data_IF_208439872867
#
_entry.id   IF_208439872867
#
_cell.length_a   1.000
_cell.length_b   1.000
_cell.length_c   1.000
_cell.angle_alpha   90.00
_cell.angle_beta   90.00
_cell.angle_gamma   90.00
#
_symmetry.space_group_name_H-M   'P 1'
#
loop_
_entity.id
_entity.type
_entity.pdbx_description
1 polymer ?
#
# COMPACT_ATOMS: atom_id res chain seq x y z
N UNK A 1 -19.09 10.38 -11.83
CA UNK A 1 -18.59 9.34 -13.43
C UNK A 1 -18.28 7.98 -13.27
N UNK A 2 -19.00 7.30 -13.44
CA UNK A 2 -19.07 5.49 -13.06
C UNK A 2 -17.92 5.13 -13.54
N UNK A 3 -17.38 4.30 -12.64
CA UNK A 3 -15.91 3.16 -13.05
C UNK A 3 -15.67 2.76 -14.13
N UNK A 4 -16.78 2.25 -14.53
CA UNK A 4 -17.28 1.32 -15.62
C UNK A 4 -17.33 2.49 -17.16
N UNK A 5 -17.13 4.14 -17.43
CA UNK A 5 -16.74 4.34 -18.44
C UNK A 5 -15.21 4.70 -18.56
N UNK A 6 -14.65 4.27 -17.39
CA UNK A 6 -13.09 4.91 -18.35
C UNK A 6 -12.51 3.19 -18.98
N UNK A 7 -12.64 2.19 -18.71
CA UNK A 7 -12.36 1.25 -19.67
C UNK A 7 -12.64 0.47 -20.94
N UNK A 8 -13.49 1.59 -21.76
CA UNK A 8 -13.73 1.25 -22.92
C UNK A 8 -12.95 1.53 -24.05
N UNK A 9 -11.91 2.30 -24.14
CA UNK A 9 -11.16 3.10 -24.56
C UNK A 9 -10.06 2.58 -24.95
N UNK A 10 -9.12 1.36 -24.45
CA UNK A 10 -7.65 0.85 -24.56
C UNK A 10 -7.68 -0.47 -25.26
N UNK A 11 -8.44 -0.90 -26.57
CA UNK A 11 -8.27 -1.41 -27.27
C UNK A 11 -6.87 -1.19 -28.35
N UNK A 12 -6.73 -2.45 -28.39
CA UNK A 12 -5.51 -3.14 -29.15
C UNK A 12 -4.16 -2.70 -29.76
N UNK A 13 -3.10 -3.35 -29.48
CA UNK A 13 -1.92 -3.21 -29.93
C UNK A 13 -0.76 -4.13 -29.10
N UNK A 14 -0.73 -5.17 -29.06
CA UNK A 14 0.39 -6.36 -29.29
C UNK A 14 1.41 -6.29 -30.07
N UNK A 15 2.63 -5.63 -29.78
CA UNK A 15 3.50 -5.95 -30.78
C UNK A 15 4.92 -6.82 -30.01
N UNK A 16 5.29 -7.61 -30.15
CA UNK A 16 6.20 -8.44 -29.26
C UNK A 16 7.21 -8.03 -29.91
N UNK A 17 8.44 -7.01 -29.14
CA UNK A 17 9.39 -7.22 -29.94
C UNK A 17 10.64 -8.01 -28.89
N UNK A 18 11.29 -8.94 -29.52
CA UNK A 18 12.03 -9.62 -28.91
C UNK A 18 13.60 -8.98 -28.92
N UNK A 19 13.97 -8.18 -28.19
CA UNK A 19 15.68 -8.04 -27.94
C UNK A 19 16.72 -8.71 -27.61
N UNK A 20 17.86 -8.81 -28.59
CA UNK A 20 18.72 -9.45 -28.62
C UNK A 20 19.53 -9.84 -26.83
N UNK A 21 19.50 -11.40 -26.71
CA UNK A 21 20.21 -11.83 -25.60
C UNK A 21 21.38 -10.87 -24.72
N UNK A 22 22.36 -10.32 -25.38
CA UNK A 22 23.14 -9.75 -25.15
C UNK A 22 22.74 -8.67 -23.90
N UNK A 23 21.84 -7.61 -24.08
CA UNK A 23 21.64 -6.39 -23.47
C UNK A 23 20.55 -6.66 -22.15
N UNK A 24 20.33 -7.60 -22.36
CA UNK A 24 19.56 -8.45 -20.97
C UNK A 24 20.56 -8.90 -19.69
N UNK A 25 21.72 -9.41 -20.43
CA UNK A 25 22.70 -9.63 -19.15
C UNK A 25 23.16 -8.66 -18.51
N UNK A 26 23.58 -7.93 -19.21
CA UNK A 26 24.73 -6.74 -18.64
C UNK A 26 23.58 -5.43 -18.38
N UNK A 27 22.41 -5.36 -18.34
CA UNK A 27 21.37 -4.60 -17.18
C UNK A 27 21.44 -5.79 -16.11
N UNK A 28 21.04 -7.07 -16.25
CA UNK A 28 21.13 -7.24 -15.22
C UNK A 28 21.70 -7.52 -13.96
N UNK A 29 23.31 -7.61 -14.69
CA UNK A 29 24.45 -7.17 -13.79
C UNK A 29 24.71 -5.85 -13.43
N UNK A 30 24.31 -4.59 -13.76
CA UNK A 30 24.30 -3.17 -13.53
C UNK A 30 23.50 -3.38 -12.57
N UNK A 31 22.17 -3.65 -12.34
CA UNK A 31 21.18 -3.31 -11.29
C UNK A 31 21.20 -3.86 -9.98
N UNK A 32 22.35 -5.47 -9.97
CA UNK A 32 23.26 -6.15 -9.19
C UNK A 32 23.96 -5.46 -8.15
N UNK A 33 24.59 -4.21 -8.67
CA UNK A 33 25.74 -3.11 -8.33
C UNK A 33 25.29 -2.37 -7.88
N UNK A 34 24.11 -1.60 -8.07
CA UNK A 34 23.91 -0.18 -8.06
C UNK A 34 23.53 0.04 -6.12
N UNK A 35 24.44 1.31 -5.61
CA UNK A 35 23.95 1.09 -4.29
C UNK A 35 22.97 2.13 -3.64
N UNK A 36 22.64 2.81 -4.95
CA UNK A 36 21.79 4.06 -4.98
C UNK A 36 19.81 3.59 -5.04
N UNK A 37 19.95 2.05 -5.02
CA UNK A 37 18.50 1.59 -5.23
C UNK A 37 18.06 0.91 -3.86
N UNK A 38 17.14 1.70 -3.19
CA UNK A 38 16.09 1.62 -1.92
C UNK A 38 15.97 0.79 -1.71
N UNK A 39 15.71 -0.36 -0.56
CA UNK A 39 14.63 -1.44 -0.62
C UNK A 39 13.89 -1.01 -0.29
N UNK A 40 12.61 -1.85 -0.37
CA UNK A 40 11.38 -2.45 0.11
C UNK A 40 11.23 -2.12 1.52
N UNK A 41 10.76 -1.00 2.13
CA UNK A 41 10.84 -0.29 3.24
C UNK A 41 9.02 -0.81 4.28
N UNK A 42 8.17 -1.38 3.53
CA UNK A 42 6.80 -1.65 4.09
C UNK A 42 6.24 -1.84 3.18
N UNK A 43 4.96 -2.27 3.29
CA UNK A 43 3.98 -2.90 2.67
C UNK A 43 2.91 -2.58 2.79
N UNK A 44 1.77 -2.62 2.23
CA UNK A 44 0.34 -2.66 2.81
C UNK A 44 -0.26 -3.90 3.36
N UNK A 45 -1.04 -4.15 4.35
CA UNK A 45 -1.21 -5.03 5.07
C UNK A 45 -3.07 -5.43 5.20
N UNK A 46 -3.16 -6.37 4.69
CA UNK A 46 -4.67 -6.92 5.54
C UNK A 46 -4.95 -7.68 6.15
N UNK A 47 -5.99 -7.87 6.91
CA UNK A 47 -6.78 -8.96 7.30
C UNK A 47 -7.84 -9.81 6.09
N UNK A 48 -8.61 -9.38 5.48
CA UNK A 48 -9.14 -9.15 4.15
C UNK A 48 -9.41 -8.63 3.07
N UNK A 49 -9.55 -8.86 2.07
CA UNK A 49 -9.38 -8.06 0.70
C UNK A 49 -10.90 -7.31 0.93
N UNK A 50 -10.94 -6.02 0.80
CA UNK A 50 -12.22 -5.17 0.40
C UNK A 50 -13.19 -5.61 -1.03
N UNK A 51 -12.12 -6.29 -2.20
CA UNK A 51 -12.51 -5.69 -3.37
C UNK A 51 -12.85 -7.78 -3.74
N UNK A 52 -13.83 -8.41 -3.81
CA UNK A 52 -14.38 -9.87 -3.73
C UNK A 52 -13.33 -10.90 -5.25
N UNK A 53 -12.74 -9.78 -5.68
CA UNK A 53 -11.54 -10.44 -7.16
C UNK A 53 -10.46 -10.60 -6.40
N UNK A 54 -9.77 -9.66 -6.17
CA UNK A 54 -8.52 -9.32 -6.15
C UNK A 54 -7.82 -10.32 -4.94
N UNK A 55 -8.48 -10.48 -3.91
CA UNK A 55 -7.72 -11.46 -3.29
C UNK A 55 -8.22 -12.99 -2.92
N UNK A 56 -8.66 -13.27 -4.06
CA UNK A 56 -9.00 -14.58 -4.29
C UNK A 56 -8.07 -15.86 -3.81
N UNK A 57 -6.82 -15.39 -4.08
CA UNK A 57 -5.93 -16.57 -4.03
C UNK A 57 -5.55 -16.75 -2.27
N UNK A 58 -5.92 -15.66 -1.53
CA UNK A 58 -4.89 -15.28 -0.33
C UNK A 58 -6.57 -15.07 0.96
N UNK A 59 -6.85 -14.68 0.64
CA UNK A 59 -8.29 -14.28 1.73
C UNK A 59 -9.07 -15.60 2.28
N UNK A 60 -9.03 -16.67 1.90
CA UNK A 60 -9.12 -17.82 2.75
C UNK A 60 -8.47 -18.68 3.29
N UNK A 61 -7.31 -18.00 2.84
CA UNK A 61 -5.73 -18.84 4.31
C UNK A 61 -5.78 -17.53 5.17
N UNK A 62 -5.69 -16.03 5.04
CA UNK A 62 -5.70 -14.97 5.96
C UNK A 62 -6.83 -15.03 6.97
N UNK A 63 -7.79 -15.20 6.87
CA UNK A 63 -9.24 -15.65 7.59
C UNK A 63 -9.05 -16.30 8.73
N UNK A 64 -8.11 -17.54 8.09
CA UNK A 64 -8.30 -19.03 9.17
C UNK A 64 -6.92 -18.50 9.87
N UNK A 65 -5.98 -17.10 9.96
CA UNK A 65 -5.03 -17.44 10.06
C UNK A 65 -5.06 -17.08 12.02
N UNK A 66 -4.17 -18.13 12.84
CA UNK A 66 -4.71 -18.18 14.21
C UNK A 66 -3.28 -16.92 14.75
N UNK A 67 -3.64 -16.41 15.83
CA UNK A 67 -2.48 -15.62 16.88
C UNK A 67 -1.15 -15.83 16.34
N UNK A 68 -0.89 -17.13 16.58
CA UNK A 68 0.42 -17.90 16.13
C UNK A 68 0.90 -17.56 14.52
N UNK A 69 0.00 -17.79 13.76
CA UNK A 69 0.25 -17.64 12.28
C UNK A 69 0.50 -15.96 12.10
N UNK A 70 -0.23 -15.60 12.68
CA UNK A 70 0.04 -13.83 12.41
C UNK A 70 0.84 -13.38 12.90
N UNK A 71 1.41 -13.82 14.36
CA UNK A 71 2.53 -13.44 14.95
C UNK A 71 3.89 -13.88 14.32
N UNK A 72 4.04 -15.21 13.41
CA UNK A 72 5.04 -15.67 12.98
C UNK A 72 5.18 -14.37 11.21
N UNK A 73 3.79 -14.04 11.03
CA UNK A 73 3.72 -13.28 9.55
C UNK A 73 4.54 -11.99 9.80
N UNK A 74 3.96 -11.13 10.77
CA UNK A 74 5.02 -10.01 11.45
C UNK A 74 6.73 -10.16 11.47
N UNK A 75 6.86 -11.12 12.32
CA UNK A 75 8.35 -11.85 11.83
C UNK A 75 9.02 -12.27 10.72
N UNK A 76 8.33 -12.32 9.45
CA UNK A 76 8.80 -13.09 8.42
C UNK A 76 8.76 -12.05 7.25
N UNK A 77 8.32 -10.67 7.42
CA UNK A 77 8.45 -9.62 7.14
C UNK A 77 9.37 -8.59 7.70
N UNK A 78 9.53 -8.83 9.27
CA UNK A 78 10.71 -7.72 9.47
C UNK A 78 11.90 -8.86 9.05
N UNK A 79 12.37 -9.88 8.59
CA UNK A 79 13.59 -10.10 8.27
C UNK A 79 13.69 -10.12 6.83
N UNK A 80 12.55 -9.24 5.88
CA UNK A 80 12.50 -8.90 4.79
C UNK A 80 13.40 -7.16 4.82
N UNK A 81 13.47 -6.70 5.79
CA UNK A 81 14.13 -5.57 5.90
C UNK A 81 13.22 -4.35 6.17
N UNK A 82 11.94 -4.67 5.87
CA UNK A 82 10.58 -3.85 5.91
C UNK A 82 10.46 -3.50 7.64
N UNK A 83 10.25 -1.85 7.55
CA UNK A 83 10.03 -1.28 9.04
C UNK A 83 9.11 -0.90 9.15
N UNK A 84 7.72 -0.95 7.56
CA UNK A 84 6.35 -0.58 8.23
C UNK A 84 5.25 -1.13 7.40
N UNK A 85 4.52 -1.22 7.92
CA UNK A 85 3.15 -1.76 7.56
C UNK A 85 1.56 -0.70 7.53
N UNK A 86 1.29 -0.98 6.59
CA UNK A 86 0.21 -0.27 6.48
C UNK A 86 -0.79 -0.81 6.23
N UNK A 87 -1.75 -0.86 7.71
CA UNK A 87 -3.38 -1.41 7.49
C UNK A 87 -4.43 -1.11 6.72
N UNK A 88 -4.77 -1.62 5.43
CA UNK A 88 -5.74 -1.31 4.82
C UNK A 88 -6.91 -0.87 5.38
N UNK A 89 -7.64 -2.20 5.95
CA UNK A 89 -8.68 -1.50 6.50
C UNK A 89 -9.06 -1.99 8.21
N UNK A 90 -10.04 -1.66 8.29
CA UNK A 90 -10.52 -1.87 9.87
C UNK A 90 -11.70 -2.45 9.72
N UNK A 91 -12.51 -2.36 8.65
CA UNK A 91 -13.29 -2.90 8.72
C UNK A 91 -13.90 -3.61 6.92
N UNK A 92 -14.52 -4.74 7.56
CA UNK A 92 -15.04 -5.26 5.35
C UNK A 92 -15.79 -5.95 5.24
N UNK A 93 -16.86 -5.79 4.33
CA UNK A 93 -18.00 -6.02 4.24
C UNK A 93 -19.21 -5.94 4.88
N UNK A 94 -19.43 -4.67 5.68
CA UNK A 94 -20.01 -4.55 6.69
C UNK A 94 -19.48 -4.69 8.41
N UNK A 95 -18.49 -5.43 8.34
CA UNK A 95 -17.60 -6.23 9.78
C UNK A 95 -16.82 -5.87 10.13
N UNK A 96 -16.28 -5.29 11.76
CA UNK A 96 -15.21 -4.91 11.61
C UNK A 96 -13.80 -6.11 12.44
N UNK A 97 -12.81 -6.05 11.99
CA UNK A 97 -11.57 -6.49 12.78
C UNK A 97 -11.43 -6.41 14.22
N UNK A 98 -12.41 -5.76 14.91
CA UNK A 98 -12.06 -5.95 16.22
C UNK A 98 -13.88 -5.43 17.03
N UNK A 99 -13.87 -5.56 18.52
CA UNK A 99 -14.90 -5.28 19.06
C UNK A 99 -15.05 -4.31 19.53
N UNK A 100 -16.60 -3.67 18.74
CA UNK A 100 -16.85 -2.71 18.48
C UNK A 100 -18.58 -2.51 18.11
N UNK A 101 -19.42 -1.25 18.87
CA UNK A 101 -21.03 -1.12 18.56
C UNK A 101 -21.38 -0.62 16.96
N UNK A 102 -19.97 -0.15 16.16
CA UNK A 102 -20.23 0.51 15.26
C UNK A 102 -20.63 -0.63 14.16
N UNK A 103 -20.30 -2.40 14.25
CA UNK A 103 -20.54 -2.68 13.25
C UNK A 103 -20.35 -4.77 13.83
N UNK A 104 -20.85 -5.33 13.48
CA UNK A 104 -20.59 -7.04 13.55
C UNK A 104 -19.20 -7.11 13.86
N UNK A 105 -18.76 -8.15 14.30
CA UNK A 105 -17.53 -8.80 14.51
C UNK A 105 -17.19 -9.58 13.05
N UNK A 106 -16.51 -9.42 12.59
CA UNK A 106 -15.91 -10.04 11.55
C UNK A 106 -15.60 -11.53 12.22
N UNK A 107 -15.96 -12.64 11.52
CA UNK A 107 -15.22 -13.89 11.74
C UNK A 107 -13.83 -14.77 11.23
N UNK A 108 -13.06 -14.70 12.52
CA UNK A 108 -11.58 -14.91 12.20
C UNK A 108 -11.38 -16.09 12.69
N UNK A 109 -9.94 -16.76 12.68
CA UNK A 109 -9.17 -17.58 13.26
C UNK A 109 -8.30 -17.00 14.47
N UNK A 110 -8.50 -15.79 14.64
CA UNK A 110 -8.09 -15.18 15.34
C UNK A 110 -8.83 -14.28 16.13
N UNK A 111 -9.18 -14.15 17.33
CA UNK A 111 -10.11 -13.58 18.18
C UNK A 111 -9.84 -11.99 18.11
N UNK A 112 -8.36 -11.70 18.13
CA UNK A 112 -8.32 -10.08 18.13
C UNK A 112 -7.01 -10.17 17.24
N UNK A 113 -7.42 -9.78 15.92
CA UNK A 113 -5.88 -9.70 15.10
C UNK A 113 -5.59 -8.53 15.27
N UNK A 114 -6.19 -7.38 15.31
CA UNK A 114 -5.37 -6.33 15.00
C UNK A 114 -4.65 -6.04 16.80
N UNK A 115 -5.02 -6.62 17.88
CA UNK A 115 -4.27 -6.85 19.26
C UNK A 115 -3.12 -7.60 18.86
N UNK A 116 -2.98 -8.77 17.93
CA UNK A 116 -2.14 -9.83 17.51
C UNK A 116 -0.79 -9.35 16.27
N UNK A 117 -1.40 -8.50 15.52
CA UNK A 117 -0.35 -7.80 14.63
C UNK A 117 0.47 -6.62 15.57
N UNK A 118 0.15 -5.91 16.27
CA UNK A 118 0.37 -4.65 17.17
C UNK A 118 1.52 -5.50 17.99
N UNK A 119 1.06 -6.20 18.77
CA UNK A 119 1.74 -7.00 20.05
C UNK A 119 3.10 -7.09 19.28
N UNK A 120 2.94 -8.29 18.11
CA UNK A 120 4.13 -8.64 17.58
C UNK A 120 5.08 -7.70 16.50
N UNK A 121 4.31 -6.67 16.34
CA UNK A 121 5.14 -5.57 15.61
C UNK A 121 6.05 -4.77 17.04
N UNK A 122 5.33 -4.77 18.04
CA UNK A 122 6.36 -4.11 19.11
C UNK A 122 7.09 -5.21 19.50
N UNK A 123 7.34 -6.45 19.36
CA UNK A 123 8.41 -7.09 18.96
C UNK A 123 9.46 -7.47 18.40
N UNK A 124 9.11 -7.18 16.98
CA UNK A 124 9.80 -7.03 15.79
C UNK A 124 10.35 -5.76 15.51
N UNK A 125 9.96 -4.66 15.94
CA UNK A 125 10.55 -3.88 15.67
C UNK A 125 9.82 -3.06 14.23
N UNK A 126 8.50 -3.41 13.60
CA UNK A 126 7.80 -2.85 13.05
C UNK A 126 6.71 -1.94 13.47
N UNK A 127 6.30 -0.91 12.68
CA UNK A 127 5.57 0.16 12.55
C UNK A 127 4.30 0.07 11.93
N UNK A 128 3.29 0.27 12.38
CA UNK A 128 1.70 0.19 11.92
C UNK A 128 1.65 1.54 11.68
N UNK A 129 1.17 2.06 10.45
CA UNK A 129 0.01 2.74 10.33
C UNK A 129 -1.36 2.04 10.41
N UNK A 130 -2.24 2.44 11.16
CA UNK A 130 -3.54 1.71 11.15
C UNK A 130 -4.67 2.76 10.64
N UNK A 131 -5.23 1.44 9.78
CA UNK A 131 -6.57 2.18 8.80
C UNK A 131 -7.48 3.28 9.80
N UNK A 132 -8.43 3.55 9.76
CA UNK A 132 -9.37 4.22 10.08
C UNK A 132 -10.82 4.52 8.99
N UNK A 133 -11.09 3.72 8.10
CA UNK A 133 -11.81 3.63 7.53
C UNK A 133 -12.36 2.09 6.56
N UNK A 134 -12.89 2.43 5.70
CA UNK A 134 -14.30 1.18 5.33
C UNK A 134 -15.07 0.47 6.25
N UNK A 135 -16.16 1.51 6.62
CA UNK A 135 -17.10 1.47 7.14
C UNK A 135 -18.33 1.51 6.06
N UNK A 136 -18.04 2.14 4.87
CA UNK A 136 -19.09 2.30 3.75
C UNK A 136 -19.59 0.49 3.39
N UNK A 137 -20.83 0.77 2.88
CA UNK A 137 -21.63 -0.49 2.69
C UNK A 137 -20.75 -1.36 0.78
N UNK A 138 -20.08 -0.35 0.32
CA UNK A 138 -19.36 -0.10 -1.47
C UNK A 138 -17.76 -0.06 -1.19
N UNK A 139 -16.99 0.25 -2.19
CA UNK A 139 -15.59 0.72 -2.23
C UNK A 139 -15.60 2.00 -3.23
N UNK A 140 -16.90 2.85 -3.06
CA UNK A 140 -17.62 4.50 -3.02
C UNK A 140 -16.37 5.07 -2.81
N UNK A 141 -15.43 5.69 -2.87
CA UNK A 141 -14.28 6.54 -2.12
C UNK A 141 -14.86 7.96 -2.08
N UNK A 142 -15.59 8.35 -3.29
CA UNK A 142 -16.22 9.82 -3.16
C UNK A 142 -17.72 9.95 -1.72
N UNK A 143 -18.35 8.58 -1.86
CA UNK A 143 -19.35 8.76 -0.72
C UNK A 143 -18.41 8.49 0.65
N UNK A 144 -17.54 7.69 1.22
CA UNK A 144 -16.73 7.16 1.91
C UNK A 144 -16.29 8.68 2.44
N UNK A 145 -15.31 9.92 1.64
CA UNK A 145 -15.31 11.12 2.03
C UNK A 145 -16.23 12.78 2.27
N UNK A 146 -17.37 11.75 1.85
CA UNK A 146 -18.14 12.80 2.17
C UNK A 146 -19.67 12.94 2.64
N UNK A 147 -20.08 11.32 2.59
CA UNK A 147 -21.31 11.12 3.64
C UNK A 147 -20.96 11.26 4.93
N UNK A 148 -21.74 12.18 5.78
CA UNK A 148 -21.68 13.14 7.16
C UNK A 148 -21.91 11.01 8.28
N UNK A 149 -22.76 10.44 8.20
CA UNK A 149 -22.95 9.43 8.48
C UNK A 149 -21.78 8.42 8.56
N UNK A 150 -21.06 8.41 7.42
CA UNK A 150 -19.50 7.39 7.59
C UNK A 150 -18.64 8.26 8.24
N UNK A 151 -18.55 9.43 8.45
CA UNK A 151 -17.34 10.38 8.88
C UNK A 151 -17.35 10.15 10.20
N UNK A 152 -18.91 9.96 10.76
CA UNK A 152 -18.94 10.06 11.76
C UNK A 152 -18.72 8.76 12.63
N UNK A 153 -18.91 8.00 12.18
CA UNK A 153 -18.66 6.43 12.12
C UNK A 153 -17.29 6.08 12.38
N UNK A 154 -16.54 6.88 11.36
CA UNK A 154 -14.96 6.95 11.05
C UNK A 154 -14.45 7.43 12.39
N UNK A 155 -14.71 8.52 12.30
CA UNK A 155 -14.21 9.98 13.77
C UNK A 155 -14.41 8.73 15.02
N UNK A 156 -15.45 8.33 15.26
CA UNK A 156 -16.14 7.32 16.36
C UNK A 156 -14.58 6.24 16.23
N UNK A 157 -14.77 4.88 15.30
CA UNK A 157 -13.74 4.25 15.10
C UNK A 157 -12.60 4.36 15.75
N UNK A 158 -11.86 5.60 15.09
CA UNK A 158 -10.54 6.08 15.45
C UNK A 158 -10.62 6.16 17.10
N UNK A 159 -11.15 6.81 17.79
CA UNK A 159 -11.14 6.88 19.18
C UNK A 159 -11.24 5.74 20.21
N UNK A 160 -12.30 4.86 19.62
CA UNK A 160 -12.23 3.08 19.79
C UNK A 160 -11.28 3.01 19.86
N UNK A 161 -10.40 2.54 18.48
CA UNK A 161 -9.50 1.87 18.11
C UNK A 161 -8.06 2.01 18.87
N UNK A 162 -7.86 3.97 18.99
CA UNK A 162 -6.84 4.14 19.72
C UNK A 162 -6.35 4.23 21.29
N UNK A 163 -8.07 4.42 22.03
CA UNK A 163 -8.73 3.70 22.76
C UNK A 163 -8.16 2.53 23.43
N UNK A 164 -8.19 1.74 22.60
CA UNK A 164 -8.07 0.02 22.62
C UNK A 164 -6.54 -0.16 22.61
N UNK A 165 -5.83 -0.17 21.36
CA UNK A 165 -5.01 -0.49 20.78
C UNK A 165 -3.49 0.79 20.85
N UNK A 166 -3.55 2.01 21.03
CA UNK A 166 -2.82 3.25 20.70
C UNK A 166 -1.86 3.19 22.16
N UNK A 167 -1.56 2.03 23.31
CA UNK A 167 -0.51 1.38 23.57
C UNK A 167 0.63 0.75 23.55
N UNK A 168 0.27 0.15 22.23
CA UNK A 168 1.73 -0.32 21.09
C UNK A 168 2.76 0.29 20.72
N UNK A 169 3.66 0.13 21.39
CA UNK A 169 4.50 1.44 20.65
C UNK A 169 4.79 0.92 18.49
N UNK A 170 4.12 0.08 18.65
CA UNK A 170 4.04 -0.13 16.97
C UNK A 170 3.15 0.94 16.85
N UNK A 171 2.21 1.49 17.44
CA UNK A 171 0.88 2.44 16.41
C UNK A 171 1.36 3.46 16.40
N UNK A 172 1.79 3.26 15.10
CA UNK A 172 2.96 4.58 14.71
C UNK A 172 2.17 5.93 13.91
N UNK A 173 0.98 5.66 13.20
CA UNK A 173 0.07 6.37 13.34
C UNK A 173 -0.84 5.77 11.99
N UNK A 174 -1.44 6.71 11.19
CA UNK A 174 -3.07 6.52 10.63
C UNK A 174 -3.04 6.41 8.95
N UNK A 175 -2.91 5.67 8.38
CA UNK A 175 -3.67 5.31 7.10
C UNK A 175 -5.04 5.96 6.74
N UNK A 176 -5.73 6.80 6.00
CA UNK A 176 -6.61 7.62 5.48
C UNK A 176 -6.71 6.49 4.20
N UNK A 177 -7.69 5.67 3.70
CA UNK A 177 -7.69 4.81 3.30
C UNK A 177 -8.24 4.82 2.08
N UNK A 178 -8.92 6.29 1.70
CA UNK A 178 -9.59 6.41 0.98
C UNK A 178 -9.06 6.90 -0.23
N UNK A 179 -9.13 6.18 -1.47
CA UNK A 179 -8.17 6.69 -2.34
C UNK A 179 -8.54 7.54 -3.33
N UNK A 180 -7.96 8.72 -3.76
CA UNK A 180 -8.00 9.56 -4.21
C UNK A 180 -7.54 9.71 -5.33
N UNK A 181 -7.87 9.71 -6.77
CA UNK A 181 -7.79 9.68 -8.02
C UNK A 181 -6.67 11.65 -8.32
N UNK A 182 -6.03 11.40 -9.16
CA UNK A 182 -5.18 12.81 -9.70
C UNK A 182 -5.65 12.92 -11.10
N UNK A 183 -6.39 13.75 -11.45
CA UNK A 183 -7.18 14.00 -12.57
C UNK A 183 -7.06 15.33 -12.72
N UNK A 184 -6.65 16.48 -13.25
CA UNK A 184 -5.52 16.42 -13.15
C UNK A 184 -4.79 16.87 -11.43
N UNK A 185 -5.47 17.01 -10.79
CA UNK A 185 -5.59 17.47 -9.16
C UNK A 185 -6.18 16.83 -8.43
N UNK A 186 -6.27 16.65 -6.59
CA UNK A 186 -6.77 16.59 -5.76
C UNK A 186 -8.21 17.00 -6.33
N UNK A 187 -9.23 16.31 -6.18
CA UNK A 187 -11.44 16.89 -6.09
C UNK A 187 -11.03 17.65 -4.54
N UNK A 188 -11.90 18.55 -4.89
CA UNK A 188 -12.31 19.53 -3.79
C UNK A 188 -12.99 18.82 -2.54
N UNK A 189 -13.42 17.52 -2.66
CA UNK A 189 -13.58 17.43 -1.28
C UNK A 189 -12.58 16.32 -0.80
N UNK A 190 -11.50 16.03 -1.54
CA UNK A 190 -10.00 14.86 -0.81
C UNK A 190 -9.33 15.55 0.44
N UNK A 191 -8.68 17.34 0.30
CA UNK A 191 -8.38 17.58 1.10
C UNK A 191 -8.93 18.49 2.60
N UNK A 192 -10.04 18.64 2.13
CA UNK A 192 -11.36 18.60 3.87
C UNK A 192 -11.55 17.13 4.37
N UNK A 193 -11.46 16.12 3.72
CA UNK A 193 -11.72 14.66 4.02
C UNK A 193 -10.38 14.54 4.74
N UNK A 194 -9.18 14.79 4.56
CA UNK A 194 -7.68 14.14 4.60
C UNK A 194 -7.43 15.14 6.07
N UNK A 195 -8.03 16.25 5.92
CA UNK A 195 -7.88 17.33 7.10
C UNK A 195 -8.62 17.00 8.26
N UNK A 196 -9.56 16.61 7.91
CA UNK A 196 -10.54 16.33 9.07
C UNK A 196 -9.64 14.83 10.06
N UNK A 197 -9.78 13.81 8.70
CA UNK A 197 -9.10 12.84 9.64
C UNK A 197 -7.63 13.15 10.62
N UNK A 198 -6.86 14.47 10.18
CA UNK A 198 -5.42 14.31 10.33
C UNK A 198 -5.83 14.91 11.78
N UNK A 199 -7.17 15.80 12.12
CA UNK A 199 -7.50 16.51 13.39
C UNK A 199 -7.97 16.19 13.97
N UNK A 200 -8.60 14.69 13.98
CA UNK A 200 -9.36 13.95 14.86
C UNK A 200 -7.82 12.79 15.18
N UNK A 201 -6.73 12.51 13.80
CA UNK A 201 -5.82 11.83 14.64
C UNK A 201 -4.67 12.60 15.89
N UNK A 202 -4.71 13.87 15.49
CA UNK A 202 -3.73 14.63 15.98
C UNK A 202 -4.31 14.97 17.74
N UNK A 203 -5.74 14.71 17.75
CA UNK A 203 -6.23 15.22 19.21
C UNK A 203 -6.20 13.70 19.81
N UNK A 204 -6.41 12.57 19.38
CA UNK A 204 -5.76 11.52 20.33
C UNK A 204 -4.07 11.48 20.46
N UNK A 205 -3.34 11.64 19.24
CA UNK A 205 -1.97 11.63 19.52
C UNK A 205 -1.67 12.36 18.86
N UNK A 206 -0.87 13.68 19.46
CA UNK A 206 -0.03 14.90 19.01
C UNK A 206 1.31 14.41 18.34
N UNK A 207 1.83 13.06 18.26
CA UNK A 207 2.93 12.36 17.32
C UNK A 207 2.50 11.52 16.76
N UNK A 208 1.48 11.48 15.97
CA UNK A 208 1.34 10.41 15.30
C UNK A 208 1.47 10.74 13.70
N UNK A 209 2.10 10.00 12.80
CA UNK A 209 2.25 10.41 11.42
C UNK A 209 1.07 9.49 10.74
N UNK A 210 0.63 10.47 9.81
CA UNK A 210 -0.32 10.51 8.84
C UNK A 210 -0.19 10.29 7.60
N UNK A 211 -0.47 9.01 6.50
CA UNK A 211 0.01 8.56 5.14
C UNK A 211 -1.95 8.27 4.85
N UNK A 212 -1.25 8.90 3.27
CA UNK A 212 -2.34 8.95 2.11
C UNK A 212 -1.54 8.16 0.92
N UNK A 213 -2.53 7.55 0.26
CA UNK A 213 -1.85 6.90 -0.79
C UNK A 213 -2.81 7.05 -2.16
N UNK A 214 -2.62 8.14 -2.91
CA UNK A 214 -3.29 8.95 -3.96
C UNK A 214 -2.86 8.02 -5.36
N UNK A 215 -3.34 7.49 -6.44
CA UNK A 215 -3.50 7.50 -7.64
C UNK A 215 -3.56 7.80 -9.06
N UNK A 216 -3.03 6.96 -9.89
CA UNK A 216 -3.32 8.20 -11.31
C UNK A 216 -2.33 8.92 -11.33
N UNK A 217 -0.91 8.96 -10.87
CA UNK A 217 0.19 9.82 -11.54
C UNK A 217 0.45 10.43 -12.56
N UNK A 218 -0.18 9.63 -13.51
CA UNK A 218 0.33 9.93 -14.93
C UNK A 218 -0.33 11.09 -15.74
N UNK A 219 -1.72 11.75 -15.00
CA UNK A 219 -2.60 12.28 -15.42
C UNK A 219 -2.52 14.02 -14.83
N UNK A 220 -1.71 13.30 -13.69
CA UNK A 220 -1.05 14.68 -12.48
C UNK A 220 -0.44 15.68 -13.42
N UNK A 221 -0.49 17.30 -12.91
CA UNK A 221 0.17 18.08 -13.48
C UNK A 221 0.74 18.89 -12.15
N UNK A 222 1.76 19.01 -12.43
CA UNK A 222 2.61 19.17 -11.35
C UNK A 222 2.96 20.67 -10.67
N UNK A 223 2.04 21.43 -11.46
CA UNK A 223 2.05 23.08 -11.69
C UNK A 223 2.45 23.08 -10.13
N UNK A 224 2.00 24.74 -10.24
CA UNK A 224 1.59 26.25 -8.83
C UNK A 224 0.27 25.91 -8.16
N UNK A 225 -0.54 25.30 -8.80
CA UNK A 225 -1.71 24.78 -8.35
C UNK A 225 -1.67 23.50 -7.68
N UNK A 226 -1.39 22.62 -8.17
CA UNK A 226 -0.68 21.52 -7.23
C UNK A 226 0.15 21.73 -6.09
N UNK A 227 0.63 22.07 -5.97
CA UNK A 227 1.93 22.68 -5.25
C UNK A 227 0.86 23.08 -4.01
N UNK A 228 -0.18 24.39 -4.11
CA UNK A 228 -0.63 25.14 -3.14
C UNK A 228 -1.75 23.86 -2.74
N UNK A 229 -2.07 22.59 -3.10
CA UNK A 229 -3.01 21.46 -3.01
C UNK A 229 -2.46 20.88 -1.57
N UNK A 230 -1.24 21.24 -2.09
CA UNK A 230 0.40 20.50 -1.39
C UNK A 230 0.36 20.68 -0.10
N UNK A 231 0.48 22.02 -0.15
CA UNK A 231 0.60 23.15 1.27
C UNK A 231 -0.77 22.85 2.05
N UNK A 232 -2.10 22.77 1.55
CA UNK A 232 -3.26 22.34 2.35
C UNK A 232 -3.03 21.48 3.06
N UNK A 233 -2.77 20.07 2.87
CA UNK A 233 -2.87 19.03 3.09
C UNK A 233 -1.75 18.32 4.52
N UNK A 234 -2.90 18.14 5.36
CA UNK A 234 -2.43 18.19 7.15
C UNK A 234 -1.73 16.52 7.18
N UNK A 235 -1.29 15.94 6.14
CA UNK A 235 -0.37 14.66 6.69
C UNK A 235 1.05 14.98 6.67
N UNK A 236 1.41 13.32 6.97
CA UNK A 236 3.10 13.89 7.03
C UNK A 236 3.77 12.59 5.75
N UNK A 237 2.65 12.00 5.45
CA UNK A 237 3.49 11.13 3.97
C UNK A 237 2.28 11.52 2.93
N UNK A 238 2.71 11.42 1.92
CA UNK A 238 2.00 10.76 0.78
C UNK A 238 2.82 10.34 -0.25
N UNK A 239 2.06 8.66 0.06
CA UNK A 239 2.63 7.51 -0.83
C UNK A 239 1.97 7.03 -1.92
N UNK A 240 2.45 7.55 -3.08
CA UNK A 240 1.85 7.60 -5.04
C UNK A 240 1.83 6.48 -5.24
N UNK A 241 0.93 5.41 -5.90
CA UNK A 241 0.81 4.70 -6.39
C UNK A 241 1.42 4.46 -7.49
N UNK A 242 2.45 3.30 -8.35
CA UNK A 242 2.72 3.35 -8.95
C UNK A 242 1.98 3.50 -10.54
N UNK A 243 1.21 2.38 -10.51
CA UNK A 243 0.01 1.94 -11.71
C UNK A 243 0.93 1.27 -12.75
N UNK A 244 2.12 0.14 -12.31
CA UNK A 244 3.09 -0.40 -13.36
C UNK A 244 2.01 -1.63 -13.20
N UNK A 245 1.80 -2.44 -11.82
CA UNK A 245 1.23 -3.69 -11.73
C UNK A 245 -0.75 -3.76 -12.23
N UNK A 246 -1.13 -2.42 -11.85
CA UNK A 246 -2.52 -2.33 -13.32
C UNK A 246 -2.55 -1.86 -14.42
N UNK A 247 -1.10 -1.88 -15.09
CA UNK A 247 -0.89 -1.68 -16.28
C UNK A 247 -1.51 0.28 -16.50
N UNK A 248 -1.62 0.79 -15.60
CA UNK A 248 -1.98 2.45 -15.82
C UNK A 248 -0.92 2.97 -15.95
N UNK A 249 0.33 2.69 -15.39
CA UNK A 249 1.83 3.20 -16.13
C UNK A 249 2.71 2.47 -16.60
N UNK A 250 3.26 3.02 -17.57
CA UNK A 250 4.51 2.18 -18.13
C UNK A 250 6.02 2.41 -17.22
N UNK A 251 6.49 1.45 -17.25
CA UNK A 251 7.54 1.01 -16.25
C UNK A 251 8.89 2.37 -17.02
N UNK A 252 8.75 2.30 -17.94
CA UNK A 252 9.97 3.38 -18.16
C UNK A 252 9.83 4.95 -18.06
N UNK A 253 8.70 5.57 -18.18
CA UNK A 253 7.31 6.62 -17.26
C UNK A 253 7.45 6.70 -16.29
N UNK A 254 7.63 5.78 -15.28
CA UNK A 254 8.23 5.90 -13.74
C UNK A 254 9.02 7.14 -13.07
N UNK A 255 9.99 7.05 -13.90
CA UNK A 255 11.02 8.74 -13.39
C UNK A 255 10.31 9.42 -13.61
N UNK A 256 9.86 9.87 -14.23
CA UNK A 256 9.69 11.22 -14.95
C UNK A 256 8.33 11.49 -14.11
N UNK A 257 7.63 10.74 -13.93
CA UNK A 257 6.45 11.30 -12.62
C UNK A 257 6.59 11.34 -11.39
N UNK A 258 7.51 10.15 -10.82
CA UNK A 258 8.06 10.76 -9.72
C UNK A 258 8.95 11.87 -9.37
N UNK A 259 10.09 12.00 -10.32
CA UNK A 259 10.61 13.21 -10.17
C UNK A 259 10.19 14.66 -9.95
N UNK A 260 8.56 14.49 -11.13
CA UNK A 260 7.57 15.66 -11.27
C UNK A 260 6.89 15.93 -9.76
N UNK A 261 6.82 14.66 -9.14
CA UNK A 261 6.13 14.59 -7.85
C UNK A 261 6.76 14.97 -6.95
N UNK A 262 8.36 14.83 -6.87
CA UNK A 262 9.23 15.14 -6.09
C UNK A 262 9.62 16.63 -5.91
N UNK A 263 9.60 17.19 -6.91
CA UNK A 263 9.66 18.67 -7.23
C UNK A 263 8.91 19.60 -6.42
N UNK A 264 6.96 19.04 -6.62
CA UNK A 264 6.17 19.44 -6.23
C UNK A 264 6.20 19.27 -4.97
N UNK A 265 6.59 18.01 -4.33
CA UNK A 265 6.73 18.42 -2.65
C UNK A 265 7.79 19.06 -2.32
N UNK A 266 9.08 19.13 -3.00
CA UNK A 266 10.23 19.71 -2.67
C UNK A 266 9.59 21.44 -2.74
N UNK A 267 8.85 22.28 -3.71
CA UNK A 267 8.22 23.56 -3.56
C UNK A 267 6.94 23.44 -2.25
N UNK A 268 6.29 22.65 -2.20
CA UNK A 268 5.04 22.97 -1.12
C UNK A 268 6.09 22.74 0.34
N UNK A 269 7.43 22.08 0.51
CA UNK A 269 7.95 22.06 1.91
C UNK A 269 7.16 20.91 3.25
N UNK A 270 5.92 20.37 2.50
CA UNK A 270 4.93 20.13 3.56
C UNK A 270 4.90 18.70 4.05
N UNK A 271 4.56 17.39 3.20
CA UNK A 271 4.91 16.28 3.18
C UNK A 271 5.61 15.30 2.63
N UNK A 272 6.21 14.60 3.05
CA UNK A 272 7.76 13.08 2.82
C UNK A 272 6.93 12.85 1.40
N UNK A 273 6.89 12.71 0.51
CA UNK A 273 7.05 11.50 -0.78
C UNK A 273 7.59 10.12 -0.48
N UNK A 274 6.44 9.16 -0.89
CA UNK A 274 7.07 7.82 -0.56
C UNK A 274 6.16 7.52 -2.00
N UNK A 275 6.91 6.08 -2.25
CA UNK A 275 6.15 5.17 -3.28
C UNK A 275 5.31 4.37 -2.60
N UNK A 276 4.29 3.82 -3.66
CA UNK A 276 3.25 2.37 -3.43
C UNK A 276 3.98 1.83 -4.58
N UNK A 277 4.18 0.68 -4.44
CA UNK A 277 4.89 0.22 -6.10
C UNK A 277 3.64 -1.20 -5.84
N UNK A 278 3.34 -1.62 -7.09
CA UNK A 278 2.98 -2.73 -6.97
C UNK A 278 3.86 -4.05 -7.18
N UNK A 279 3.54 -5.05 -6.14
CA UNK A 279 4.41 -6.52 -6.90
C UNK A 279 3.53 -7.50 -7.23
N UNK A 280 2.25 -7.12 -7.68
CA UNK A 280 1.79 -8.14 -9.05
C UNK A 280 1.18 -7.58 -9.95
N UNK A 281 0.69 -8.32 -11.38
CA UNK A 281 -0.54 -7.80 -12.15
C UNK A 281 -1.16 -8.32 -12.03
N UNK A 282 -2.41 -7.95 -12.95
CA UNK A 282 -3.59 -8.88 -12.96
C UNK A 282 -3.71 -9.68 -13.54
N UNK A 283 -4.21 -11.13 -13.30
CA UNK A 283 -4.26 -12.11 -14.34
C UNK A 283 -5.67 -12.14 -14.99
N UNK A 284 -5.27 -12.19 -16.21
CA UNK A 284 -6.39 -11.78 -17.61
C UNK A 284 -6.93 -10.30 -17.61
N UNK A 285 -7.46 -9.78 -16.84
CA UNK A 285 -8.59 -8.83 -16.93
C UNK A 285 -8.02 -8.13 -15.67
N UNK A 286 -8.04 -6.49 -16.19
CA UNK A 286 -8.50 -5.63 -15.00
C UNK A 286 -8.82 -5.69 -13.48
N UNK A 287 -9.08 -5.57 -12.51
CA UNK A 287 -9.64 -6.48 -11.16
C UNK A 287 -10.14 -7.46 -11.12
N UNK A 288 -9.10 -8.43 -11.79
CA UNK A 288 -8.71 -9.98 -11.97
C UNK A 288 -7.81 -10.08 -10.62
N UNK A 289 -7.76 -11.69 -10.36
CA UNK A 289 -6.93 -11.87 -9.04
C UNK A 289 -5.94 -11.29 -9.57
N UNK A 290 -5.01 -10.94 -8.59
CA UNK A 290 -3.62 -10.77 -8.46
C UNK A 290 -2.46 -12.15 -8.29
N UNK A 291 -1.72 -11.84 -9.23
CA UNK A 291 -0.35 -12.22 -9.50
C UNK A 291 0.64 -11.99 -9.29
N UNK A 292 1.66 -12.85 -8.11
CA UNK A 292 3.05 -12.01 -7.90
C UNK A 292 4.04 -12.17 -9.44
N UNK A 293 4.54 -10.12 -9.78
CA UNK A 293 5.25 -10.31 -10.38
C UNK A 293 7.01 -11.18 -10.73
N UNK A 294 7.44 -10.89 -11.04
CA UNK A 294 8.83 -10.98 -11.27
C UNK A 294 9.99 -10.11 -11.12
N UNK A 295 10.84 -10.15 -9.99
CA UNK A 295 11.70 -9.14 -9.64
C UNK A 295 12.58 -8.87 -10.47
N UNK A 296 13.28 -9.77 -10.62
CA UNK A 296 14.56 -9.87 -11.59
C UNK A 296 13.75 -8.49 -13.25
N UNK A 297 13.02 -9.27 -13.63
CA UNK A 297 12.39 -8.49 -14.85
C UNK A 297 11.30 -7.02 -14.65
N UNK A 298 10.80 -6.69 -13.87
CA UNK A 298 10.29 -5.54 -13.40
C UNK A 298 10.60 -5.07 -12.15
N UNK A 299 10.24 -5.73 -11.04
CA UNK A 299 10.24 -5.05 -9.52
C UNK A 299 11.22 -4.01 -9.36
N UNK A 300 12.67 -4.64 -9.78
CA UNK A 300 14.33 -4.22 -9.09
C UNK A 300 14.31 -2.63 -10.54
N UNK A 301 13.49 -2.99 -11.66
CA UNK A 301 13.89 -1.93 -12.63
C UNK A 301 12.83 -0.61 -12.02
N UNK A 302 11.45 -1.09 -11.31
CA UNK A 302 10.68 -0.32 -11.20
C UNK A 302 10.96 0.49 -9.47
N UNK A 303 11.71 -0.27 -8.86
CA UNK A 303 12.89 0.11 -7.72
C UNK A 303 13.66 1.45 -8.44
N UNK A 304 14.72 0.98 -8.56
CA UNK A 304 15.66 1.66 -9.43
C UNK A 304 15.29 3.22 -10.06
N UNK A 305 14.01 2.67 -11.14
CA UNK A 305 13.53 4.23 -11.66
C UNK A 305 12.95 5.38 -10.94
N UNK A 306 12.09 4.49 -9.52
CA UNK A 306 11.71 5.72 -8.88
C UNK A 306 12.71 6.56 -7.39
N UNK A 307 13.41 5.48 -7.00
CA UNK A 307 14.40 5.36 -5.74
C UNK A 307 15.33 7.18 -5.64
N UNK A 308 15.60 7.46 -6.83
CA UNK A 308 15.93 8.92 -6.74
C UNK A 308 15.18 10.14 -6.17
N UNK A 309 13.96 9.88 -6.05
CA UNK A 309 12.60 10.81 -6.19
C UNK A 309 11.98 10.47 -4.80
N UNK A 310 12.20 9.88 -4.23
CA UNK A 310 10.98 9.29 -2.51
C UNK A 310 12.18 8.90 -1.72
N UNK A 311 11.64 9.26 -0.57
CA UNK A 311 12.00 8.80 0.79
C UNK A 311 12.25 7.19 0.94
N UNK A 312 11.18 6.73 1.08
CA UNK A 312 10.66 5.25 1.05
C UNK A 312 9.93 4.98 -0.17
N UNK A 313 10.11 3.19 -0.50
CA UNK A 313 9.48 2.70 -1.06
C UNK A 313 8.45 1.27 -0.22
N UNK A 314 7.11 2.12 -0.23
CA UNK A 314 6.45 0.90 0.16
C UNK A 314 5.89 -0.34 -1.08
N UNK A 315 5.38 -1.68 -0.42
CA UNK A 315 4.71 -2.17 -2.34
C UNK A 315 3.16 -2.54 -1.16
N UNK A 316 2.36 -2.93 -2.48
CA UNK A 316 0.83 -3.45 -2.57
C UNK A 316 1.37 -4.85 -3.35
N UNK A 317 1.32 -6.21 -2.60
CA UNK A 317 1.99 -6.11 -1.50
C UNK A 317 2.55 -7.49 -0.77
N UNK A 318 2.85 -7.73 0.51
CA UNK A 318 4.03 -8.99 1.10
C UNK A 318 2.68 -9.97 1.09
N UNK A 319 1.55 -9.70 1.52
CA UNK A 319 0.31 -11.21 2.19
C UNK A 319 -0.23 -11.28 1.15
N UNK A 320 -0.08 -12.86 0.94
CA UNK A 320 -0.87 -13.17 -0.67
C UNK A 320 0.02 -13.23 -1.82
N UNK A 321 1.38 -12.24 -1.91
CA UNK A 321 2.01 -11.62 -2.97
C UNK A 321 3.52 -12.17 -2.97
N UNK A 322 3.90 -12.28 -1.74
CA UNK A 322 5.51 -12.81 -1.21
C UNK A 322 5.23 -13.90 -0.22
N UNK A 323 5.76 -14.89 -0.07
CA UNK A 323 6.18 -16.14 1.40
C UNK A 323 7.44 -16.59 1.76
N UNK A 324 7.90 -16.14 2.57
CA UNK A 324 9.34 -17.12 3.16
C UNK A 324 8.88 -18.75 3.05
N UNK A 325 9.95 -19.20 2.06
CA UNK A 325 10.21 -20.70 1.99
C UNK A 325 9.81 -21.26 3.33
N UNK A 326 8.74 -22.42 3.22
CA UNK A 326 8.31 -23.17 4.41
C UNK A 326 7.59 -22.61 5.24
N UNK A 327 6.63 -21.49 5.70
CA UNK A 327 6.14 -20.77 6.22
C UNK A 327 4.93 -20.97 6.59
N UNK A 328 4.70 -21.11 7.99
CA UNK A 328 3.77 -21.62 8.33
C UNK A 328 2.33 -21.09 8.66
N UNK A 329 2.88 -19.97 7.98
CA UNK A 329 1.55 -18.63 8.07
C UNK A 329 1.59 -18.45 6.43
N UNK A 330 1.54 -19.27 5.79
CA UNK A 330 1.59 -19.28 4.37
C UNK A 330 -0.31 -18.79 3.62
N UNK A 331 -0.24 -17.46 2.55
CA UNK A 331 -1.41 -17.41 1.89
C UNK A 331 -0.88 -17.38 0.75
N UNK A 332 -1.97 -17.53 -0.59
CA UNK A 332 -1.70 -17.55 -1.70
C UNK A 332 -1.10 -18.25 -2.59
N UNK A 333 -0.83 -18.34 -3.84
CA UNK A 333 -0.54 -19.10 -4.69
C UNK A 333 1.15 -19.40 -4.01
N UNK A 334 1.47 -20.72 -3.48
CA UNK A 334 2.77 -21.00 -3.46
C UNK A 334 3.88 -21.39 -4.19
N UNK A 335 3.92 -21.88 -5.29
CA UNK A 335 5.28 -21.68 -6.59
C UNK A 335 5.57 -19.97 -6.34
N UNK A 336 4.62 -18.75 -6.88
CA UNK A 336 5.22 -17.71 -7.42
C UNK A 336 5.24 -16.72 -6.25
N UNK A 337 4.72 -17.06 -5.06
CA UNK A 337 4.93 -16.20 -4.02
C UNK A 337 5.91 -15.92 -3.56
N UNK A 338 6.38 -17.37 -3.15
CA UNK A 338 8.00 -18.34 -3.23
C UNK A 338 9.01 -17.52 -3.74
N UNK A 339 8.57 -17.80 -5.03
CA UNK A 339 10.27 -17.40 -5.78
C UNK A 339 10.02 -15.57 -5.60
N UNK A 340 8.74 -14.56 -5.71
CA UNK A 340 9.24 -13.37 -5.65
C UNK A 340 10.39 -13.20 -4.50
N UNK A 341 9.62 -13.56 -3.29
CA UNK A 341 10.42 -13.52 -2.11
C UNK A 341 11.95 -13.97 -2.31
N UNK A 342 12.72 -15.29 -2.83
CA UNK A 342 13.60 -15.79 -2.71
C UNK A 342 14.16 -14.94 -3.84
N UNK A 343 13.73 -14.46 -4.89
CA UNK A 343 14.46 -13.33 -5.75
C UNK A 343 14.83 -11.81 -5.25
N UNK A 344 14.01 -11.48 -4.74
CA UNK A 344 13.94 -10.24 -3.70
C UNK A 344 15.06 -10.15 -2.29
N UNK A 345 15.02 -11.63 -1.75
CA UNK A 345 15.84 -11.54 -0.65
C UNK A 345 17.35 -11.88 -1.45
N UNK A 346 17.73 -12.60 -2.43
CA UNK A 346 18.65 -12.73 -3.09
C UNK A 346 19.73 -11.58 -2.95
N UNK A 347 18.66 -10.24 -4.01
CA UNK A 347 18.92 -9.10 -4.09
C UNK A 347 19.33 -8.21 -2.89
N UNK A 348 18.15 -8.06 -1.84
CA UNK A 348 18.65 -7.39 -0.65
C UNK A 348 19.75 -8.01 -0.42
N UNK A 349 20.11 -9.01 0.29
CA UNK A 349 20.99 -9.53 0.70
C UNK A 349 22.38 -9.28 0.13
N UNK A 350 22.55 -9.10 -1.06
CA UNK A 350 23.92 -8.81 -1.99
C UNK A 350 24.28 -7.25 -1.78
N UNK A 351 23.02 -6.63 -1.40
CA UNK A 351 23.24 -5.17 -1.10
C UNK A 351 24.20 -4.26 0.22
N UNK A 352 24.31 -5.13 1.30
CA UNK A 352 24.64 -4.67 2.69
C UNK A 352 23.91 -3.58 3.05
N UNK A 353 22.42 -3.70 3.01
CA UNK A 353 21.79 -2.78 4.01
C UNK A 353 22.00 -2.75 5.34
N UNK A 354 22.43 -1.97 6.00
CA UNK A 354 22.76 -1.62 7.60
C UNK A 354 21.88 -0.52 8.22
#
# INVERSE_FOLDING_TARGET
MDRRHFLSMLGLGAVGLTLPGVAQADILKQAAANPNIKPISGSWFEFQHPGGKEGVYWDKDLRQFTAAQWREKIREISETGMEYLVMMNVAAHGKAFFDTKLAPKFEMGCEDPIETVLSAADEFGVKFFVSNDYWGPDLDAHRMMTDRELGKKRNQSMEEIYKKYGHHKSFYGWYFPNESWLDPYFCDFVIPYVNECAQVAKSLNTNCVNIIAPYNIKKEKCDDYFVRQLEQLNVEIVAYQGGVGVGATRLEDSARYYENLSKAHQKAGRSRIWADMELFYFEQTTHGSLLPADFNNRIIHQMEAISPFVDKILVYQYLGIMNKPQSKAHAGLRGETVRLYNQYMDWYNKQNFK
#
